data_IF_301443222517
#
_entry.id   IF_301443222517
#
_cell.length_a   1.000
_cell.length_b   1.000
_cell.length_c   1.000
_cell.angle_alpha   90.00
_cell.angle_beta   90.00
_cell.angle_gamma   90.00
#
_symmetry.space_group_name_H-M   'P 1'
#
loop_
_entity.id
_entity.type
_entity.pdbx_description
1 polymer ?
#
# COMPACT_ATOMS: atom_id res chain seq x y z
N UNK A 1 -3.34 9.16 -11.89
CA UNK A 1 -2.95 8.57 -10.22
C UNK A 1 -2.03 8.43 -10.22
N UNK A 2 -1.42 8.72 -8.49
CA UNK A 2 0.57 9.53 -8.66
C UNK A 2 0.75 7.97 -7.71
N UNK A 3 1.58 7.57 -8.48
CA UNK A 3 3.09 6.45 -7.60
C UNK A 3 3.46 7.10 -6.38
N UNK A 4 3.22 8.04 -6.37
CA UNK A 4 4.33 8.95 -5.13
C UNK A 4 3.30 8.92 -4.08
N UNK A 5 1.66 8.77 -4.32
CA UNK A 5 0.93 8.36 -2.79
C UNK A 5 1.31 7.11 -2.50
N UNK A 6 1.91 5.96 -3.24
CA UNK A 6 2.11 4.46 -3.22
C UNK A 6 3.54 4.58 -1.94
N UNK A 7 4.51 5.52 -3.26
CA UNK A 7 5.32 4.92 -2.32
C UNK A 7 5.84 5.39 -0.81
N UNK A 8 5.09 6.80 -0.45
CA UNK A 8 4.89 7.45 0.73
C UNK A 8 4.24 6.25 1.61
N UNK A 9 2.84 5.71 1.06
CA UNK A 9 1.89 4.96 1.70
C UNK A 9 3.15 3.61 2.44
N UNK A 10 3.84 2.84 1.08
CA UNK A 10 4.77 1.81 1.91
C UNK A 10 6.14 2.48 2.51
N UNK A 11 6.66 3.25 2.34
CA UNK A 11 7.17 4.48 3.59
C UNK A 11 6.95 3.91 4.89
N UNK A 12 5.28 4.67 4.79
CA UNK A 12 4.67 4.82 5.90
C UNK A 12 4.48 3.29 6.85
N UNK A 13 3.77 2.26 5.93
CA UNK A 13 3.73 0.89 6.33
C UNK A 13 5.27 0.17 6.93
N UNK A 14 6.76 0.81 6.39
CA UNK A 14 7.81 0.55 7.24
C UNK A 14 8.40 0.67 8.46
N UNK A 15 7.76 2.30 8.84
CA UNK A 15 7.88 2.94 9.52
C UNK A 15 6.87 3.12 11.04
N UNK A 16 5.68 2.11 10.66
CA UNK A 16 4.48 2.30 11.80
C UNK A 16 4.05 0.28 11.72
N UNK A 17 4.13 0.20 12.88
CA UNK A 17 3.80 -1.13 13.17
C UNK A 17 2.45 -1.67 12.84
N UNK A 18 1.60 -0.60 13.41
CA UNK A 18 0.20 -0.73 12.68
C UNK A 18 -0.16 -0.81 12.12
N UNK A 19 0.21 -0.08 10.88
CA UNK A 19 -0.12 0.23 9.18
C UNK A 19 0.83 -1.07 9.02
N UNK A 20 1.87 -1.53 9.36
CA UNK A 20 2.11 -2.84 8.38
C UNK A 20 1.31 -4.60 9.22
N UNK A 21 0.54 -4.09 10.34
CA UNK A 21 -0.08 -5.26 10.76
C UNK A 21 -1.11 -5.27 10.11
N UNK A 22 -2.25 -4.20 9.54
CA UNK A 22 -3.71 -3.77 9.08
C UNK A 22 -2.77 -4.38 7.32
N UNK A 23 -1.99 -3.77 6.23
CA UNK A 23 -1.27 -4.37 5.44
C UNK A 23 -1.18 -6.00 5.22
N UNK A 24 -0.16 -6.69 6.28
CA UNK A 24 0.12 -8.01 6.66
C UNK A 24 -1.17 -8.81 7.12
N UNK A 25 -2.76 -8.33 7.35
CA UNK A 25 -4.04 -9.30 7.67
C UNK A 25 -4.19 -9.45 5.84
N UNK A 26 -4.22 -8.16 5.43
CA UNK A 26 -4.63 -8.03 3.93
C UNK A 26 -3.85 -9.05 3.07
N UNK A 27 -2.54 -9.91 3.70
CA UNK A 27 -1.79 -10.89 2.33
C UNK A 27 -1.65 -10.56 1.33
N UNK A 28 -2.20 -11.24 0.04
CA UNK A 28 -1.79 -11.18 -1.05
C UNK A 28 -3.22 -10.54 -1.84
N UNK A 29 -4.48 -9.82 -0.95
CA UNK A 29 -5.47 -9.08 -1.30
C UNK A 29 -5.02 -7.48 -1.18
N UNK A 30 -4.08 -7.33 -2.80
CA UNK A 30 -4.28 -6.00 -3.34
C UNK A 30 -5.39 -5.12 -3.01
N UNK A 31 -6.56 -5.41 -3.36
CA UNK A 31 -7.29 -4.45 -3.12
C UNK A 31 -7.94 -4.02 -1.55
N UNK A 32 -7.52 -4.96 -0.42
CA UNK A 32 -7.29 -4.46 0.81
C UNK A 32 -6.48 -3.58 0.99
N UNK A 33 -5.11 -4.01 0.51
CA UNK A 33 -4.18 -2.83 0.79
C UNK A 33 -4.50 -2.11 -0.09
N UNK A 34 -5.33 -1.49 -1.06
CA UNK A 34 -5.70 0.13 -1.31
C UNK A 34 -6.25 0.49 -0.33
N UNK A 35 -7.40 -0.31 -0.07
CA UNK A 35 -8.38 -0.10 1.17
C UNK A 35 -7.58 0.73 2.57
N UNK A 36 -6.75 -0.05 2.96
CA UNK A 36 -6.12 0.49 4.32
C UNK A 36 -4.82 2.02 3.79
N UNK A 37 -4.86 1.78 2.85
CA UNK A 37 -4.21 3.12 2.31
C UNK A 37 -4.80 4.02 2.44
N UNK A 38 -6.43 4.06 1.70
CA UNK A 38 -7.36 5.39 1.59
C UNK A 38 -7.56 5.33 2.74
N UNK A 39 -7.70 4.54 4.15
CA UNK A 39 -7.98 4.49 5.67
C UNK A 39 -7.24 5.87 6.12
N UNK A 40 -5.37 5.71 5.44
CA UNK A 40 -4.88 6.39 6.10
C UNK A 40 -4.25 7.66 5.19
N UNK A 41 -5.32 7.79 4.51
CA UNK A 41 -5.60 9.00 3.10
C UNK A 41 -4.44 9.30 2.46
N UNK A 42 -4.07 7.86 1.91
CA UNK A 42 -2.99 7.73 0.67
C UNK A 42 -3.96 7.14 -0.67
N UNK A 43 -3.87 7.65 -1.60
CA UNK A 43 -4.98 6.81 -2.73
C UNK A 43 -4.39 6.53 -4.00
N UNK A 44 -3.93 5.61 -4.12
CA UNK A 44 -3.52 4.84 -5.54
C UNK A 44 -4.46 3.80 -5.69
N UNK A 45 -4.19 2.81 -7.30
CA UNK A 45 -5.14 2.10 -7.72
C UNK A 45 -4.28 0.54 -7.75
N UNK A 46 -4.40 -0.26 -7.55
CA UNK A 46 -4.44 -1.97 -7.52
C UNK A 46 -3.53 -2.09 -8.69
N UNK A 47 -4.20 -1.26 -9.82
CA UNK A 47 -3.03 -1.45 -10.60
C UNK A 47 -1.48 -0.73 -10.51
N UNK A 48 -1.59 0.19 -9.65
CA UNK A 48 -0.33 0.95 -9.08
C UNK A 48 0.75 0.07 -8.35
N UNK A 49 -0.12 -0.36 -7.39
CA UNK A 49 0.57 -1.48 -6.67
C UNK A 49 1.11 -2.40 -6.89
N UNK A 50 0.03 -3.41 -7.92
CA UNK A 50 0.94 -4.55 -8.51
C UNK A 50 2.23 -4.06 -9.29
N UNK A 51 2.42 -2.90 -9.72
CA UNK A 51 3.41 -2.54 -10.98
C UNK A 51 4.60 -2.23 -9.93
N UNK A 52 4.11 -1.98 -8.64
CA UNK A 52 5.39 -1.27 -7.54
C UNK A 52 5.83 -2.84 -7.42
N UNK A 53 4.60 -3.83 -6.88
CA UNK A 53 5.18 -5.26 -6.12
C UNK A 53 6.06 -5.81 -7.67
N UNK A 54 6.29 -5.71 -8.93
CA UNK A 54 7.00 -6.09 -9.64
C UNK A 54 8.13 -5.63 -10.20
N UNK A 55 8.57 -4.19 -9.42
CA UNK A 55 9.46 -3.43 -9.62
C UNK A 55 10.27 -3.82 -8.44
N UNK A 56 9.92 -4.23 -7.33
CA UNK A 56 10.10 -4.28 -5.96
C UNK A 56 10.61 -5.53 -5.56
N UNK A 57 10.35 -6.59 -6.26
CA UNK A 57 10.32 -8.03 -5.96
C UNK A 57 11.49 -8.68 -6.46
#
# INVERSE_FOLDING_TARGET
>A
MSMKQLETFMSRVQSNDSIRDEVQRCGRDNSCVVKVAAKHGHKFTTSSLNRWQREHH
#
